data_IF_377715835640
#
_entry.id   IF_377715835640
#
_cell.length_a   1.000
_cell.length_b   1.000
_cell.length_c   1.000
_cell.angle_alpha   90.00
_cell.angle_beta   90.00
_cell.angle_gamma   90.00
#
_symmetry.space_group_name_H-M   'P 1'
#
loop_
_entity.id
_entity.type
_entity.pdbx_description
1 polymer ?
#
# COMPACT_ATOMS: atom_id res chain seq x y z
N UNK A 1 -14.52 16.60 28.11
CA UNK A 1 -15.37 16.21 27.71
C UNK A 1 -15.21 15.43 26.18
N UNK A 2 -15.14 14.03 26.64
CA UNK A 2 -14.97 13.33 25.11
C UNK A 2 -16.05 13.13 24.40
N UNK A 3 -15.70 13.26 23.34
CA UNK A 3 -17.19 12.79 22.64
C UNK A 3 -17.16 11.65 22.30
N UNK A 4 -17.65 10.28 22.79
CA UNK A 4 -17.93 9.43 22.23
C UNK A 4 -18.79 9.85 21.21
N UNK A 5 -18.91 9.41 20.34
CA UNK A 5 -19.65 9.28 18.77
C UNK A 5 -18.77 7.57 18.17
N UNK A 6 -18.60 6.83 19.24
CA UNK A 6 -19.09 5.00 19.30
C UNK A 6 -20.48 5.27 18.32
N UNK A 7 -20.72 5.69 17.62
CA UNK A 7 -21.96 5.18 16.24
C UNK A 7 -22.26 3.48 16.36
N UNK A 8 -23.05 2.80 17.31
CA UNK A 8 -23.25 1.85 17.89
C UNK A 8 -23.66 1.04 16.09
N UNK A 9 -22.85 -0.04 15.62
CA UNK A 9 -23.39 -0.63 14.73
C UNK A 9 -24.67 -1.37 14.36
N UNK A 10 -25.17 -0.94 13.64
CA UNK A 10 -26.78 -1.73 13.53
C UNK A 10 -26.90 -3.21 13.36
N UNK A 11 -27.40 -3.99 14.00
CA UNK A 11 -27.39 -5.20 13.91
C UNK A 11 -27.34 -5.88 12.21
N UNK A 12 -28.10 -4.96 10.90
CA UNK A 12 -27.62 -5.26 9.96
C UNK A 12 -26.34 -5.22 9.13
N UNK A 13 -25.55 -3.72 9.66
CA UNK A 13 -24.71 -3.67 9.81
C UNK A 13 -23.25 -4.62 9.78
N UNK A 14 -23.40 -5.36 11.32
CA UNK A 14 -22.88 -6.57 11.81
C UNK A 14 -22.91 -7.40 11.18
N UNK A 15 -24.22 -7.92 10.78
CA UNK A 15 -24.50 -9.23 10.17
C UNK A 15 -23.64 -9.25 8.17
N UNK A 16 -23.35 -7.73 7.70
CA UNK A 16 -23.10 -7.07 6.76
C UNK A 16 -21.19 -7.98 6.71
N UNK A 17 -20.86 -7.00 7.67
CA UNK A 17 -19.21 -7.34 8.19
C UNK A 17 -18.94 -8.78 8.40
N UNK A 18 -19.41 -9.10 9.09
CA UNK A 18 -19.80 -10.74 9.72
C UNK A 18 -19.96 -11.24 8.36
N UNK A 19 -20.73 -11.34 7.40
CA UNK A 19 -20.97 -12.15 6.19
C UNK A 19 -19.85 -11.57 5.02
N UNK A 20 -18.90 -10.58 5.26
CA UNK A 20 -18.24 -10.48 4.44
C UNK A 20 -16.61 -10.92 4.92
N UNK A 21 -16.72 -11.18 6.25
CA UNK A 21 -15.30 -11.85 6.64
C UNK A 21 -15.63 -13.26 6.40
N UNK A 22 -16.51 -13.87 6.91
CA UNK A 22 -16.86 -15.24 6.60
C UNK A 22 -17.06 -15.73 5.01
N UNK A 23 -16.85 -15.03 4.00
CA UNK A 23 -17.10 -15.68 2.78
C UNK A 23 -19.05 -15.47 2.25
N UNK A 24 -19.91 -15.52 3.42
CA UNK A 24 -21.26 -15.88 2.86
C UNK A 24 -21.55 -14.55 1.88
N UNK A 25 -21.49 -14.89 0.31
CA UNK A 25 -21.75 -14.64 -0.62
C UNK A 25 -23.35 -14.14 -0.68
N UNK A 26 -24.21 -15.09 -0.77
CA UNK A 26 -25.39 -15.45 -0.82
C UNK A 26 -26.02 -13.87 0.21
N UNK A 27 -25.53 -14.31 1.40
CA UNK A 27 -26.01 -12.63 1.93
C UNK A 27 -25.23 -11.25 2.24
N UNK A 28 -24.57 -11.42 1.69
CA UNK A 28 -23.73 -10.34 1.21
C UNK A 28 -24.31 -9.42 -0.26
N UNK A 29 -24.56 -10.72 -1.02
CA UNK A 29 -25.04 -10.16 -1.93
C UNK A 29 -26.83 -9.62 -1.89
N UNK A 30 -27.54 -10.49 -1.26
CA UNK A 30 -29.16 -9.84 -0.98
C UNK A 30 -29.11 -8.92 0.23
N UNK A 31 -28.20 -8.67 0.89
CA UNK A 31 -27.82 -7.53 1.71
C UNK A 31 -27.52 -5.79 0.83
N UNK A 32 -26.63 -6.40 -0.27
CA UNK A 32 -26.45 -5.12 -0.91
C UNK A 32 -27.69 -5.02 -2.00
N UNK A 33 -28.75 -5.97 -2.63
CA UNK A 33 -29.30 -5.61 -3.25
C UNK A 33 -30.98 -5.48 -2.46
N UNK A 34 -31.00 -5.98 -1.23
CA UNK A 34 -32.41 -5.61 -0.87
C UNK A 34 -32.62 -4.28 0.48
N UNK A 35 -31.41 -4.23 1.46
CA UNK A 35 -31.10 -3.21 1.75
C UNK A 35 -30.76 -1.64 1.05
N UNK A 36 -31.70 -0.94 1.08
CA UNK A 36 -31.34 0.35 0.38
C UNK A 36 -30.87 1.19 1.65
N UNK A 37 -30.83 1.12 2.46
CA UNK A 37 -30.61 1.81 4.15
C UNK A 37 -29.03 1.37 4.79
N UNK A 38 -28.48 0.61 3.80
CA UNK A 38 -27.22 -0.33 4.60
C UNK A 38 -25.70 0.65 4.48
N UNK A 39 -25.50 1.28 4.96
CA UNK A 39 -24.18 1.68 5.10
C UNK A 39 -23.17 0.26 4.98
N UNK A 40 -23.13 0.57 3.68
CA UNK A 40 -21.77 -0.30 2.61
C UNK A 40 -20.18 -0.01 3.55
N UNK A 41 -19.99 1.27 4.23
CA UNK A 41 -18.62 1.59 4.38
C UNK A 41 -19.06 2.21 6.17
N UNK A 42 -19.58 0.86 6.42
CA UNK A 42 -19.92 0.61 7.87
C UNK A 42 -18.43 -0.12 7.98
N UNK A 43 -17.69 -0.12 9.70
CA UNK A 43 -16.67 -0.21 10.10
C UNK A 43 -16.78 -0.97 11.34
N UNK A 44 -16.10 -1.93 11.49
CA UNK A 44 -15.87 -3.10 12.49
C UNK A 44 -15.19 -2.12 13.59
N UNK A 45 -14.98 -2.80 15.02
CA UNK A 45 -14.55 -2.27 16.23
C UNK A 45 -12.90 -2.04 15.90
N UNK A 46 -12.11 -2.89 14.77
CA UNK A 46 -11.02 -2.55 14.56
C UNK A 46 -10.58 -1.00 13.38
N UNK A 47 -11.81 -0.46 13.05
CA UNK A 47 -11.80 0.28 11.96
C UNK A 47 -11.44 -0.16 10.75
N UNK A 48 -12.20 -2.00 10.09
CA UNK A 48 -11.91 -2.27 8.71
C UNK A 48 -13.57 -2.22 8.24
N UNK A 49 -13.73 -2.10 6.79
CA UNK A 49 -14.89 -2.15 6.05
C UNK A 49 -15.22 -3.34 5.23
N UNK A 50 -16.03 -3.62 4.95
CA UNK A 50 -16.46 -4.97 4.49
C UNK A 50 -15.72 -5.37 3.31
N UNK A 51 -15.05 -4.65 2.47
CA UNK A 51 -14.01 -4.57 1.37
C UNK A 51 -12.82 -4.86 1.83
N UNK A 52 -12.11 -4.69 3.18
CA UNK A 52 -10.86 -4.83 4.10
C UNK A 52 -11.26 -6.07 4.82
N UNK A 53 -12.42 -6.48 5.42
CA UNK A 53 -12.44 -8.32 5.94
C UNK A 53 -12.60 -9.11 4.77
N UNK A 54 -13.28 -8.81 3.46
CA UNK A 54 -13.16 -9.54 2.35
C UNK A 54 -11.77 -10.19 1.84
N UNK A 55 -10.95 -8.50 1.27
CA UNK A 55 -9.60 -8.92 1.24
C UNK A 55 -8.48 -9.70 2.46
N UNK A 56 -9.17 -9.36 3.76
CA UNK A 56 -7.84 -10.16 4.36
C UNK A 56 -8.01 -11.30 4.37
N UNK A 57 -9.49 -11.95 4.20
CA UNK A 57 -9.73 -13.15 3.89
C UNK A 57 -10.01 -13.92 2.55
N UNK A 58 -9.07 -13.07 1.57
CA UNK A 58 -9.09 -13.74 -0.32
C UNK A 58 -10.48 -13.79 -0.40
N UNK A 59 -11.67 -13.61 -0.44
CA UNK A 59 -12.92 -13.84 -0.45
C UNK A 59 -13.17 -13.00 -1.88
N UNK A 60 -12.62 -13.01 -2.88
CA UNK A 60 -12.52 -12.52 -4.38
C UNK A 60 -13.71 -12.13 -4.93
N UNK A 61 -14.64 -13.01 -4.90
CA UNK A 61 -16.02 -13.05 -5.22
C UNK A 61 -17.19 -11.65 -4.62
N UNK A 62 -16.91 -11.52 -3.41
CA UNK A 62 -17.33 -10.69 -2.30
C UNK A 62 -16.49 -9.53 -2.47
N UNK A 63 -15.32 -9.36 -2.53
CA UNK A 63 -14.31 -8.24 -3.67
C UNK A 63 -15.36 -7.72 -4.53
N UNK A 64 -15.10 -8.76 -5.43
CA UNK A 64 -16.40 -7.67 -6.62
C UNK A 64 -17.15 -7.34 -6.89
N UNK A 65 -18.25 -8.05 -5.75
CA UNK A 65 -19.49 -7.13 -5.29
C UNK A 65 -19.70 -5.85 -4.84
N UNK A 66 -18.67 -5.59 -4.07
CA UNK A 66 -18.47 -4.86 -3.21
C UNK A 66 -17.62 -3.28 -4.24
N UNK A 67 -17.17 -3.66 -5.03
CA UNK A 67 -15.80 -2.66 -5.71
C UNK A 67 -17.32 -2.64 -7.24
N UNK A 68 -18.34 -2.77 -7.12
CA UNK A 68 -19.62 -2.56 -8.31
C UNK A 68 -20.63 -1.17 -7.63
N UNK A 69 -19.80 -1.07 -6.34
CA UNK A 69 -20.74 0.28 -5.38
C UNK A 69 -19.96 1.42 -5.95
N UNK A 70 -20.79 2.37 -6.35
CA UNK A 70 -19.82 3.65 -6.86
C UNK A 70 -19.42 4.74 -5.85
N UNK A 71 -19.56 4.17 -4.43
CA UNK A 71 -19.31 5.17 -3.16
C UNK A 71 -18.65 4.25 -2.37
N UNK A 72 -17.66 3.42 -2.42
CA UNK A 72 -17.21 2.53 -1.40
C UNK A 72 -15.93 3.26 -1.37
N UNK A 73 -15.48 3.20 -0.31
CA UNK A 73 -14.43 3.77 0.80
C UNK A 73 -13.36 3.38 1.33
N UNK A 74 -12.17 3.25 1.57
CA UNK A 74 -11.11 2.72 1.43
C UNK A 74 -10.24 1.55 0.40
N UNK A 75 -10.86 2.10 -0.47
CA UNK A 75 -10.52 1.10 -1.54
C UNK A 75 -8.77 1.15 -1.69
N UNK A 76 -8.17 2.07 -1.54
CA UNK A 76 -6.61 2.22 -1.40
C UNK A 76 -6.02 1.08 -0.27
N UNK A 77 -6.49 1.42 0.64
CA UNK A 77 -5.90 0.33 1.93
C UNK A 77 -6.58 -1.06 1.40
N UNK A 78 -7.78 -1.43 0.85
CA UNK A 78 -7.56 -2.80 0.02
C UNK A 78 -6.77 -3.14 -0.75
N UNK A 79 -6.29 -2.06 -1.93
CA UNK A 79 -5.27 -2.51 -2.51
C UNK A 79 -4.20 -2.86 -1.54
N UNK A 80 -4.20 -2.10 -1.00
CA UNK A 80 -2.18 -2.24 0.18
C UNK A 80 -1.98 -3.33 0.71
N UNK A 81 -3.39 -4.22 1.43
CA UNK A 81 -3.43 -5.45 2.37
C UNK A 81 -3.46 -6.05 1.10
N UNK A 82 -4.04 -6.24 -0.01
CA UNK A 82 -3.80 -7.37 -1.44
C UNK A 82 -2.56 -7.56 -1.68
N UNK A 83 -1.71 -6.79 -1.54
CA UNK A 83 -0.38 -6.42 -2.21
C UNK A 83 0.19 -6.92 -1.13
N UNK A 84 0.18 -6.40 0.11
CA UNK A 84 0.79 -7.02 1.42
C UNK A 84 0.77 -8.67 1.57
N UNK A 85 -0.05 -9.01 1.48
CA UNK A 85 -0.85 -10.92 0.69
C UNK A 85 -0.38 -11.27 -0.17
N UNK A 86 -0.27 -10.95 -1.09
CA UNK A 86 0.31 -11.56 -2.42
C UNK A 86 -1.05 -11.71 -3.33
N UNK A 87 -1.81 -11.27 -2.91
CA UNK A 87 -3.33 -11.82 -3.71
C UNK A 87 -3.50 -11.21 -5.07
N UNK A 88 -2.78 -11.62 -5.98
CA UNK A 88 -2.69 -11.38 -7.25
C UNK A 88 -4.22 -10.90 -8.06
N UNK A 89 -5.10 -11.70 -7.53
CA UNK A 89 -6.64 -12.47 -8.48
C UNK A 89 -6.96 -10.64 -7.82
N UNK A 90 -7.16 -10.81 -6.75
CA UNK A 90 -8.10 -9.61 -6.07
C UNK A 90 -7.31 -8.33 -6.31
N UNK A 91 -5.76 -7.59 -6.64
CA UNK A 91 -5.31 -7.14 -6.93
C UNK A 91 -5.78 -6.87 -8.12
N UNK A 92 -5.45 -7.56 -9.28
CA UNK A 92 -6.24 -6.95 -10.52
C UNK A 92 -7.53 -6.72 -10.47
N UNK A 93 -8.76 -7.40 -9.78
CA UNK A 93 -9.78 -6.88 -9.40
C UNK A 93 -9.51 -5.34 -8.80
N UNK A 94 -9.27 -5.72 -7.99
CA UNK A 94 -9.17 -3.65 -7.59
C UNK A 94 -8.58 -2.44 -8.24
N UNK A 95 -7.81 -2.87 -9.06
CA UNK A 95 -7.08 -2.18 -10.32
C UNK A 95 -8.23 -1.71 -11.54
N UNK A 96 -9.39 -2.87 -11.43
CA UNK A 96 -9.87 -2.57 -12.63
C UNK A 96 -10.95 -1.26 -11.88
N UNK A 97 -11.20 -1.30 -10.83
CA UNK A 97 -12.09 -0.56 -10.43
C UNK A 97 -11.33 1.22 -11.06
N UNK A 98 -13.31 2.02 -10.84
CA UNK A 98 -12.96 3.42 -11.99
C UNK A 98 -11.64 4.41 -11.26
N UNK A 99 -11.36 4.39 -9.99
CA UNK A 99 -10.71 5.05 -9.07
C UNK A 99 -9.00 5.33 -9.65
N UNK A 100 -8.79 4.31 -10.21
CA UNK A 100 -7.36 3.53 -10.71
C UNK A 100 -7.41 4.28 -11.82
N UNK A 101 -8.23 4.34 -12.75
CA UNK A 101 -8.11 4.35 -14.43
C UNK A 101 -7.34 5.15 -14.79
N UNK A 102 -6.79 6.38 -14.20
CA UNK A 102 -5.70 7.78 -14.27
C UNK A 102 -4.68 7.19 -13.85
N UNK A 103 -4.05 6.01 -13.55
CA UNK A 103 -2.78 5.69 -13.17
C UNK A 103 -1.94 6.78 -11.47
N UNK A 104 -2.43 8.00 -11.74
CA UNK A 104 -1.53 8.99 -10.48
C UNK A 104 -1.86 8.04 -9.08
N UNK A 105 -3.17 7.57 -8.88
CA UNK A 105 -3.19 7.15 -7.55
C UNK A 105 -2.39 5.91 -7.13
N UNK A 106 -1.73 5.55 -8.14
CA UNK A 106 -0.97 4.34 -8.44
C UNK A 106 1.05 4.40 -8.00
N UNK A 107 0.94 6.03 -8.72
CA UNK A 107 2.69 6.05 -8.89
C UNK A 107 2.97 7.31 -7.48
N UNK A 108 2.09 8.15 -7.14
CA UNK A 108 2.62 9.72 -6.17
C UNK A 108 1.90 9.23 -4.94
N UNK A 109 2.67 9.41 -3.50
CA UNK A 109 2.16 9.40 -2.25
C UNK A 109 1.24 10.54 -2.46
N UNK A 110 -0.16 10.59 -2.00
CA UNK A 110 -0.83 11.65 -1.65
C UNK A 110 -0.41 12.99 -1.24
N UNK A 111 -0.71 13.96 -1.53
CA UNK A 111 -0.49 15.44 -0.97
C UNK A 111 -1.28 15.25 0.49
N UNK A 112 -0.50 16.04 1.78
CA UNK A 112 -1.07 16.36 2.85
C UNK A 112 -2.43 16.72 2.25
N UNK A 113 -2.68 18.04 1.76
CA UNK A 113 -4.26 18.37 0.86
C UNK A 113 -5.32 17.41 0.46
N UNK A 114 -4.79 16.76 -0.19
CA UNK A 114 -5.32 15.73 -1.05
C UNK A 114 -5.73 14.40 0.28
N UNK A 115 -5.36 14.17 1.11
CA UNK A 115 -5.68 12.81 2.26
C UNK A 115 -6.77 13.75 3.20
N UNK A 116 -7.15 14.77 3.23
CA UNK A 116 -7.93 15.48 3.75
C UNK A 116 -9.52 15.33 3.47
N UNK A 117 -9.59 15.21 1.77
CA UNK A 117 -10.82 15.48 0.91
C UNK A 117 -11.00 14.03 0.27
N UNK A 118 -10.18 13.02 0.56
CA UNK A 118 -10.16 11.64 0.23
C UNK A 118 -10.65 10.38 0.98
N UNK A 119 -11.58 9.66 1.34
CA UNK A 119 -12.14 8.31 1.67
C UNK A 119 -11.41 7.32 1.11
N UNK A 120 -10.70 7.37 0.07
CA UNK A 120 -9.71 6.25 -0.71
C UNK A 120 -8.54 5.51 0.42
N UNK A 121 -8.09 6.12 1.69
CA UNK A 121 -7.11 5.75 2.35
C UNK A 121 -7.72 6.28 3.64
N UNK A 122 -7.58 5.27 4.66
CA UNK A 122 -7.81 5.43 6.18
C UNK A 122 -6.87 6.36 6.71
N UNK A 123 -7.11 7.68 7.15
CA UNK A 123 -6.26 8.74 7.47
C UNK A 123 -6.48 8.59 9.23
N UNK A 124 -6.99 8.04 9.94
CA UNK A 124 -7.09 7.92 11.40
C UNK A 124 -5.59 7.44 11.91
N UNK A 125 -4.79 8.81 12.97
CA UNK A 125 -3.74 8.28 13.25
C UNK A 125 -3.50 7.27 14.01
N UNK A 126 -3.95 6.20 14.53
CA UNK A 126 -4.11 4.91 15.33
C UNK A 126 -4.43 3.77 13.88
N UNK A 127 -5.03 4.15 12.75
CA UNK A 127 -5.14 2.79 12.37
C UNK A 127 -4.53 2.70 10.39
N UNK A 128 -3.75 3.34 10.38
CA UNK A 128 -3.34 3.00 9.28
C UNK A 128 -1.92 2.03 9.29
N UNK A 129 -2.36 0.48 8.53
CA UNK A 129 -1.36 -0.21 8.47
C UNK A 129 0.01 -0.28 8.25
N UNK A 130 -0.06 1.19 6.81
CA UNK A 130 0.86 1.13 5.90
C UNK A 130 1.26 3.20 5.90
N UNK A 131 2.63 2.99 6.12
CA UNK A 131 2.71 4.47 6.24
C UNK A 131 2.70 5.16 4.51
N UNK A 132 1.96 6.34 5.06
CA UNK A 132 1.58 7.28 4.13
C UNK A 132 3.04 7.95 2.41
N UNK A 133 4.33 7.27 3.29
CA UNK A 133 5.27 7.28 1.99
C UNK A 133 5.14 6.08 1.26
N UNK A 134 4.57 4.96 1.45
CA UNK A 134 4.36 3.02 1.12
C UNK A 134 3.48 3.31 -0.56
N UNK A 135 4.12 3.66 -1.72
CA UNK A 135 2.85 3.51 -2.71
C UNK A 135 2.60 2.46 -2.91
N UNK A 136 1.72 1.66 -3.88
CA UNK A 136 1.40 0.43 -4.25
C UNK A 136 2.36 -0.56 -4.74
N UNK A 137 3.13 0.14 -5.38
CA UNK A 137 4.48 0.51 -6.48
C UNK A 137 5.74 -0.21 -5.28
N UNK A 138 5.83 0.62 -4.56
CA UNK A 138 6.69 0.09 -3.37
C UNK A 138 6.35 -0.68 -2.79
N UNK A 139 5.05 -1.22 -2.07
CA UNK A 139 4.82 -2.35 -0.97
C UNK A 139 5.32 -3.53 -1.85
N UNK A 140 4.84 -3.65 -3.23
CA UNK A 140 4.85 -4.72 -3.82
C UNK A 140 5.85 -4.90 -4.02
N UNK A 141 6.99 -3.90 -4.77
CA UNK A 141 8.48 -4.24 -4.63
C UNK A 141 8.92 -4.46 -3.34
N UNK A 142 8.56 -4.20 -1.88
CA UNK A 142 9.23 -4.31 -0.79
C UNK A 142 8.62 -6.26 -0.73
N UNK A 143 7.35 -6.48 -1.13
CA UNK A 143 7.42 -7.78 -0.96
C UNK A 143 7.76 -8.85 -1.82
N UNK A 144 8.14 -8.34 -2.70
CA UNK A 144 9.06 -8.56 -3.86
C UNK A 144 7.65 -9.76 -5.10
N UNK A 145 6.46 -9.19 -5.01
CA UNK A 145 5.66 -9.54 -5.61
C UNK A 145 5.85 -9.51 -7.40
N UNK A 146 6.52 -10.67 -8.31
CA UNK A 146 6.67 -10.57 -9.30
C UNK A 146 5.50 -10.29 -10.20
N UNK A 147 4.39 -10.81 -10.21
CA UNK A 147 3.27 -10.62 -11.05
C UNK A 147 2.47 -9.28 -10.47
N UNK A 148 2.09 -8.98 -9.77
CA UNK A 148 2.00 -7.57 -8.93
C UNK A 148 2.27 -6.36 -9.48
N UNK A 149 3.89 -6.40 -9.51
CA UNK A 149 4.59 -5.60 -9.67
C UNK A 149 4.74 -5.38 -11.34
N UNK A 150 4.39 -6.94 -12.12
CA UNK A 150 4.30 -6.34 -13.35
C UNK A 150 2.81 -5.58 -13.97
N UNK A 151 1.71 -6.02 -12.65
CA UNK A 151 0.30 -5.47 -13.57
C UNK A 151 0.57 -4.37 -12.70
N UNK A 152 1.04 -3.47 -12.08
CA UNK A 152 1.19 -2.23 -11.87
C UNK A 152 1.98 -0.99 -12.69
N UNK A 153 3.16 -1.71 -13.10
CA UNK A 153 3.77 -1.63 -14.25
C UNK A 153 3.09 -1.45 -15.08
N UNK A 154 2.32 -2.39 -15.91
CA UNK A 154 1.30 -2.34 -17.09
C UNK A 154 0.33 -0.77 -17.11
N UNK A 155 -0.45 -1.06 -15.61
CA UNK A 155 -1.01 0.29 -15.45
C UNK A 155 -0.21 1.56 -14.78
N UNK A 156 0.82 1.81 -15.44
CA UNK A 156 1.75 2.80 -15.36
C UNK A 156 2.70 3.48 -14.63
N UNK A 157 2.52 2.33 -13.32
CA UNK A 157 3.14 2.88 -11.97
C UNK A 157 4.54 2.80 -12.11
N UNK A 158 4.84 3.78 -11.67
CA UNK A 158 6.53 4.02 -11.30
C UNK A 158 7.37 4.34 -10.02
N UNK A 159 7.75 4.07 -9.65
CA UNK A 159 8.84 4.38 -8.53
C UNK A 159 9.65 5.41 -8.55
N UNK A 160 9.23 6.81 -8.24
CA UNK A 160 9.90 7.83 -8.88
C UNK A 160 11.40 7.92 -7.95
N UNK A 161 12.45 8.40 -8.86
CA UNK A 161 14.14 7.82 -8.12
C UNK A 161 13.54 9.34 -7.62
N UNK A 162 14.27 9.42 -5.79
CA UNK A 162 14.78 10.14 -5.19
C UNK A 162 15.53 11.39 -5.65
N UNK A 163 15.21 12.60 -5.30
CA UNK A 163 16.41 13.44 -5.91
C UNK A 163 17.41 13.45 -4.66
N UNK A 164 18.52 14.61 -5.28
CA UNK A 164 19.26 14.28 -4.36
C UNK A 164 19.70 15.02 -2.94
N UNK A 165 20.19 14.23 -2.32
CA UNK A 165 20.51 14.42 -0.44
C UNK A 165 20.57 16.15 -0.60
N UNK A 166 21.56 16.70 -1.44
CA UNK A 166 21.67 18.10 -1.12
C UNK A 166 20.70 19.35 -2.33
N UNK A 167 19.53 18.47 -3.02
CA UNK A 167 18.85 19.11 -3.62
C UNK A 167 18.46 20.56 -2.78
N UNK A 168 18.07 21.53 -3.49
CA UNK A 168 17.71 22.69 -3.30
C UNK A 168 16.80 23.13 -3.47
N UNK A 169 15.32 22.01 -4.34
CA UNK A 169 14.16 23.11 -4.71
C UNK A 169 13.04 23.06 -4.32
N UNK A 170 12.19 23.41 -4.33
CA UNK A 170 11.15 24.20 -3.43
C UNK A 170 10.43 22.96 -2.93
N UNK A 171 10.17 21.97 -3.52
CA UNK A 171 9.36 20.81 -2.88
C UNK A 171 10.48 20.00 -2.26
N UNK A 172 11.52 19.81 -1.90
CA UNK A 172 12.28 19.01 -1.40
C UNK A 172 12.63 19.97 0.14
N UNK A 173 12.69 21.22 -0.35
CA UNK A 173 13.06 22.21 1.08
C UNK A 173 11.90 22.47 1.65
N UNK A 174 10.95 22.24 1.28
CA UNK A 174 8.89 22.43 2.24
C UNK A 174 9.09 21.22 2.73
N UNK A 175 9.32 19.89 2.02
CA UNK A 175 9.09 18.74 2.60
C UNK A 175 10.41 18.46 4.18
N UNK A 176 11.45 18.78 3.58
CA UNK A 176 12.13 19.07 4.91
C UNK A 176 12.44 19.85 5.86
N UNK A 177 11.47 21.31 5.63
CA UNK A 177 11.28 21.66 6.51
C UNK A 177 9.75 21.35 7.53
N UNK A 178 9.25 20.66 6.82
CA UNK A 178 7.62 20.46 7.47
C UNK A 178 7.51 19.08 8.35
N UNK A 179 8.82 17.89 7.56
CA UNK A 179 8.93 16.76 8.59
C UNK A 179 9.59 15.80 8.19
N UNK A 180 11.32 16.63 8.57
CA UNK A 180 12.56 15.97 7.95
C UNK A 180 12.58 13.92 8.07
N UNK A 181 12.33 13.66 8.96
CA UNK A 181 11.85 12.59 9.33
C UNK A 181 11.01 11.53 8.14
N UNK A 182 9.90 11.77 8.18
CA UNK A 182 8.90 11.47 7.06
C UNK A 182 10.02 11.65 5.50
N UNK A 183 10.35 12.74 5.65
CA UNK A 183 11.08 12.86 3.91
C UNK A 183 12.39 11.91 4.14
N UNK A 184 13.09 11.70 4.88
CA UNK A 184 14.29 11.11 5.00
C UNK A 184 13.64 9.55 4.77
N UNK A 185 12.46 8.91 5.37
CA UNK A 185 12.05 7.50 5.58
C UNK A 185 11.05 7.48 4.24
N UNK A 186 10.28 8.33 3.68
CA UNK A 186 10.17 8.04 2.25
C UNK A 186 10.86 7.94 0.89
N UNK A 187 12.66 8.55 1.34
CA UNK A 187 13.19 8.28 0.51
C UNK A 187 14.11 7.21 0.83
N UNK A 188 13.95 6.56 1.87
CA UNK A 188 14.19 5.23 2.06
C UNK A 188 13.44 4.28 1.22
N UNK A 189 12.28 4.36 1.41
CA UNK A 189 11.08 3.02 0.89
C UNK A 189 11.62 3.35 -0.55
N UNK A 190 11.44 4.67 -1.43
CA UNK A 190 11.75 4.89 -2.78
C UNK A 190 13.17 4.24 -2.65
N UNK A 191 13.81 4.27 -2.35
CA UNK A 191 15.53 3.48 -2.64
C UNK A 191 15.10 1.46 -2.37
N UNK A 192 14.30 1.34 -0.82
CA UNK A 192 14.37 0.00 -1.00
C UNK A 192 13.53 -1.07 -2.23
N UNK A 193 12.54 0.18 -2.91
CA UNK A 193 11.83 -0.32 -3.88
C UNK A 193 12.56 -0.49 -5.10
N UNK A 194 13.30 1.04 -5.29
CA UNK A 194 14.26 0.42 -6.48
C UNK A 194 15.18 -0.73 -6.73
N UNK A 195 15.72 -0.78 -5.47
CA UNK A 195 16.76 -1.84 -5.09
C UNK A 195 15.99 -3.36 -5.46
N UNK A 196 15.01 -3.38 -5.11
CA UNK A 196 14.03 -4.87 -5.15
C UNK A 196 14.42 -5.57 -6.08
N UNK A 197 14.71 -7.04 -6.40
CA UNK A 197 15.35 -7.57 -7.88
C UNK A 197 13.67 -7.77 -8.49
N UNK A 198 12.51 -7.84 -7.54
CA UNK A 198 11.33 -7.77 -8.78
C UNK A 198 10.98 -6.69 -9.16
N UNK A 199 11.59 -5.40 -9.07
CA UNK A 199 11.14 -4.32 -9.94
C UNK A 199 12.44 -4.22 -10.95
N UNK A 200 13.40 -4.28 -10.06
CA UNK A 200 14.73 -3.87 -11.39
C UNK A 200 14.32 -4.82 -12.43
N UNK A 201 14.13 -6.21 -12.10
CA UNK A 201 14.09 -7.00 -13.50
C UNK A 201 12.93 -6.79 -14.48
N UNK A 202 11.78 -6.13 -14.17
CA UNK A 202 10.70 -5.91 -14.79
C UNK A 202 10.62 -4.56 -15.26
N UNK A 203 11.34 -3.49 -14.38
CA UNK A 203 11.29 -2.01 -15.19
C UNK A 203 12.90 -1.87 -15.82
N UNK A 204 13.86 -2.31 -15.96
CA UNK A 204 15.28 -1.77 -16.08
C UNK A 204 15.34 -3.07 -17.52
N UNK A 205 16.48 -2.42 -18.36
CA UNK A 205 16.49 -2.88 -19.82
C UNK A 205 17.98 -4.07 -19.01
N UNK A 206 18.87 -3.41 -18.28
CA UNK A 206 20.04 -3.83 -17.87
C UNK A 206 19.76 -3.62 -16.24
N UNK A 207 19.16 -4.37 -15.58
CA UNK A 207 18.94 -4.74 -14.52
C UNK A 207 20.18 -4.87 -13.11
N UNK A 208 21.33 -5.86 -13.96
CA UNK A 208 22.79 -5.40 -13.23
C UNK A 208 22.99 -3.93 -12.97
N UNK A 209 23.58 -3.26 -14.22
CA UNK A 209 23.90 -2.20 -14.59
C UNK A 209 23.30 -1.26 -13.30
N UNK A 210 22.06 -0.99 -13.57
CA UNK A 210 21.23 -0.24 -12.72
C UNK A 210 21.13 -0.62 -11.12
N UNK A 211 21.17 -2.21 -10.75
CA UNK A 211 21.82 -2.33 -9.40
C UNK A 211 23.14 -2.11 -8.98
N UNK A 212 24.38 -2.12 -10.21
CA UNK A 212 25.81 -1.38 -9.46
C UNK A 212 25.61 -0.03 -9.35
N UNK A 213 24.64 0.90 -9.98
CA UNK A 213 24.67 2.46 -9.95
C UNK A 213 23.47 2.44 -8.74
N UNK A 214 22.80 1.67 -8.70
CA UNK A 214 21.88 1.95 -7.16
C UNK A 214 22.57 2.05 -6.00
N UNK A 215 23.80 0.66 -6.04
CA UNK A 215 24.43 0.01 -4.99
C UNK A 215 25.50 1.43 -4.76
N UNK A 216 25.94 2.24 -5.71
CA UNK A 216 27.29 3.04 -5.55
C UNK A 216 26.57 4.35 -4.82
N UNK A 217 25.42 4.76 -5.57
CA UNK A 217 24.21 6.27 -4.94
C UNK A 217 23.98 5.73 -3.86
N UNK A 218 23.60 4.49 -2.96
CA UNK A 218 23.22 4.33 -1.31
C UNK A 218 24.59 3.77 -0.79
N UNK A 219 25.68 3.59 -1.30
CA UNK A 219 26.95 4.15 -0.81
C UNK A 219 27.57 5.42 -0.17
N UNK A 220 27.09 6.50 -0.94
CA UNK A 220 27.51 7.70 -0.34
C UNK A 220 26.60 8.20 0.13
N UNK A 221 25.07 7.60 -0.34
CA UNK A 221 24.07 7.97 0.79
C UNK A 221 24.37 7.58 2.56
N UNK A 222 24.88 6.57 2.71
CA UNK A 222 24.74 5.87 4.04
C UNK A 222 26.15 6.42 4.61
N UNK A 223 26.93 7.30 3.92
CA UNK A 223 28.02 7.72 4.35
C UNK A 223 27.45 9.44 4.87
N UNK A 224 26.08 10.27 4.64
CA UNK A 224 26.13 11.12 4.46
C UNK A 224 24.67 11.24 6.01
N UNK A 225 23.68 9.99 5.58
CA UNK A 225 22.45 10.27 6.44
C UNK A 225 23.04 8.23 7.41
N UNK A 226 22.73 8.35 8.83
CA UNK A 226 22.82 7.36 9.30
C UNK A 226 22.00 6.61 9.38
N UNK A 227 20.44 7.05 8.76
CA UNK A 227 19.65 6.19 8.62
C UNK A 227 20.02 5.19 7.55
N UNK A 228 20.14 5.75 6.56
CA UNK A 228 20.54 5.25 5.49
C UNK A 228 21.97 3.66 5.55
N UNK A 229 22.09 3.85 6.60
CA UNK A 229 23.32 2.71 6.80
C UNK A 229 22.89 1.59 7.14
N UNK A 230 21.73 1.74 8.23
CA UNK A 230 21.05 0.04 8.47
C UNK A 230 20.28 -0.42 7.07
N UNK A 231 19.89 0.31 6.57
CA UNK A 231 19.43 0.03 4.88
C UNK A 231 20.59 -0.75 3.84
N UNK A 232 21.58 -0.28 4.22
CA UNK A 232 22.46 -0.86 3.04
C UNK A 232 22.76 -2.26 4.02
N UNK A 233 22.85 -2.10 5.09
CA UNK A 233 23.78 -3.76 5.68
C UNK A 233 22.21 -4.54 5.67
N UNK A 234 21.22 -4.45 5.49
CA UNK A 234 20.25 -5.43 4.85
C UNK A 234 20.15 -5.92 3.51
N UNK A 235 20.46 -5.01 2.98
CA UNK A 235 21.09 -5.33 1.54
C UNK A 235 22.25 -6.06 1.16
N UNK A 236 23.02 -5.92 1.58
CA UNK A 236 24.29 -6.80 1.64
C UNK A 236 24.08 -8.21 2.57
N UNK A 237 22.95 -7.88 3.02
CA UNK A 237 22.72 -9.76 4.14
C UNK A 237 22.00 -10.22 2.86
N UNK A 238 21.33 -9.82 2.16
CA UNK A 238 19.95 -10.05 0.99
C UNK A 238 21.01 -11.31 0.01
N UNK A 239 22.12 -10.03 -0.41
CA UNK A 239 22.65 -10.68 -1.76
C UNK A 239 23.83 -12.11 -1.32
N UNK A 240 23.41 -12.30 -0.34
CA UNK A 240 24.52 -13.70 0.41
C UNK A 240 23.70 -14.46 0.95
N UNK A 241 22.26 -14.94 0.65
CA UNK A 241 21.83 -15.89 0.66
C UNK A 241 20.57 -16.23 0.05
N UNK A 242 21.09 -16.21 -1.49
CA UNK A 242 20.49 -16.50 -2.41
C UNK A 242 20.22 -18.58 -2.37
N UNK A 243 19.85 -18.56 -1.18
CA UNK A 243 19.55 -20.46 -0.94
C UNK A 243 18.69 -20.58 -0.15
N UNK A 244 17.38 -20.48 0.45
CA UNK A 244 16.57 -20.93 1.06
C UNK A 244 14.91 -19.96 0.99
N UNK A 245 13.95 -20.56 0.58
CA UNK A 245 12.98 -20.18 0.39
C UNK A 245 12.05 -19.85 2.02
N UNK A 246 11.83 -18.91 1.98
CA UNK A 246 10.98 -18.65 3.44
C UNK A 246 10.26 -16.97 2.86
N UNK A 247 9.10 -17.74 2.45
CA UNK A 247 7.59 -16.89 2.65
C UNK A 247 7.20 -16.94 3.71
N UNK A 248 7.62 -15.29 4.50
CA UNK A 248 6.70 -15.05 5.40
C UNK A 248 7.62 -14.65 6.64
N UNK A 249 9.25 -13.89 6.14
CA UNK A 249 9.62 -13.34 6.99
C UNK A 249 10.02 -11.83 7.16
N UNK A 250 9.27 -10.83 6.04
CA UNK A 250 9.82 -9.56 5.68
C UNK A 250 8.60 -8.54 6.03
N UNK A 251 7.13 -9.37 5.70
CA UNK A 251 6.20 -8.43 6.64
C UNK A 251 6.66 -7.69 8.22
N UNK A 252 6.68 -8.40 8.54
CA UNK A 252 7.05 -8.18 10.42
C UNK A 252 8.03 -7.28 10.38
N UNK A 253 8.75 -6.48 9.88
CA UNK A 253 10.09 -5.47 10.30
C UNK A 253 9.35 -4.26 9.65
N UNK A 254 7.83 -3.66 9.90
CA UNK A 254 7.59 -2.32 9.85
C UNK A 254 7.17 -2.20 11.33
N UNK A 255 7.96 -1.41 12.02
CA UNK A 255 7.57 -1.20 13.10
C UNK A 255 6.19 0.15 13.64
N UNK A 256 5.58 -0.16 14.44
CA UNK A 256 4.18 0.62 14.60
C UNK A 256 5.02 2.07 14.98
#
# INVERSE_FOLDING_TARGET
MFNDHSTSLSIEEERFLDAAEYGNIPVVRKMLEECLSLNVNCVDYMGQNALQLAVANEHLEITELLLKKENLSRVGDALLLAISKGYVRIVEAILSHPAFAEGKRLATSPSQSELQQDDFYAYDEDGTRFSHDVTPIILAAHCQEYEIVHTLLRKGARIERPHDYFCKCSECNQKQKHDSFSHSRSRINAYKGLASPAYLSLSSEDPVMTALELSNELAVLANIEKEFKVSCALHRGCSASSSTSRRGAFCSLLPN
#
